data_IF_454776207242
#
_entry.id   IF_454776207242
#
_cell.length_a   1.000
_cell.length_b   1.000
_cell.length_c   1.000
_cell.angle_alpha   90.00
_cell.angle_beta   90.00
_cell.angle_gamma   90.00
#
_symmetry.space_group_name_H-M   'P 1'
#
loop_
_entity.id
_entity.type
_entity.pdbx_description
1 polymer ?
#
# COMPACT_ATOMS: atom_id res chain seq x y z
N UNK A 1 4.81 18.83 12.96
CA UNK A 1 3.25 17.99 12.89
C UNK A 1 3.94 17.56 11.61
N UNK A 2 3.83 16.16 11.39
CA UNK A 2 4.24 15.28 10.12
C UNK A 2 2.48 15.41 9.38
N UNK A 3 2.21 15.77 8.35
CA UNK A 3 1.41 15.76 7.72
C UNK A 3 0.50 14.72 7.16
N UNK A 4 -0.27 14.28 7.23
CA UNK A 4 -1.51 13.12 6.97
C UNK A 4 -0.89 12.33 5.64
N UNK A 5 -0.69 11.53 5.88
CA UNK A 5 -0.57 10.39 5.27
C UNK A 5 -0.99 10.55 3.70
N UNK A 6 -0.18 11.08 2.97
CA UNK A 6 -0.64 12.34 1.48
C UNK A 6 -1.03 10.76 0.66
N UNK A 7 -0.48 9.56 0.22
CA UNK A 7 -1.01 8.33 -0.02
C UNK A 7 -2.64 8.30 -0.23
N UNK A 8 -3.34 8.62 0.35
CA UNK A 8 -4.69 8.45 0.50
C UNK A 8 -5.28 8.85 -0.69
N UNK A 9 -4.68 9.95 -1.02
CA UNK A 9 -5.03 10.92 -2.13
C UNK A 9 -5.06 9.97 -3.22
N UNK A 10 -4.58 8.88 -3.33
CA UNK A 10 -3.79 8.22 -4.42
C UNK A 10 -5.44 7.11 -5.42
N UNK A 11 -6.59 7.07 -4.67
CA UNK A 11 -7.39 6.33 -5.02
C UNK A 11 -7.25 5.25 -5.55
N UNK A 12 -6.44 4.43 -5.08
CA UNK A 12 -6.01 3.30 -5.50
C UNK A 12 -5.92 2.59 -3.98
N UNK A 13 -6.17 0.93 -4.33
CA UNK A 13 -6.10 0.56 -3.43
C UNK A 13 -4.24 -0.01 -3.17
N UNK A 14 -3.99 -0.23 -1.41
CA UNK A 14 -2.80 -0.53 -1.08
C UNK A 14 -1.88 -1.63 -1.90
N UNK A 15 -2.59 -2.94 -2.40
CA UNK A 15 -2.11 -3.67 -3.07
C UNK A 15 -1.27 -3.32 -4.62
N UNK A 16 -2.44 -2.71 -5.70
CA UNK A 16 -2.32 -2.41 -6.54
C UNK A 16 -0.94 -1.44 -6.44
N UNK A 17 -0.89 -0.14 -5.78
CA UNK A 17 0.58 0.99 -4.96
C UNK A 17 1.73 0.02 -5.00
N UNK A 18 1.64 -1.16 -4.45
CA UNK A 18 2.11 -2.31 -3.74
C UNK A 18 3.46 -2.60 -4.93
N UNK A 19 2.20 -3.51 -5.42
CA UNK A 19 2.51 -3.73 -6.83
C UNK A 19 3.66 -2.81 -8.04
N UNK A 20 2.71 -2.05 -8.03
CA UNK A 20 3.48 -0.69 -8.88
C UNK A 20 4.73 -0.36 -8.36
N UNK A 21 5.20 -0.43 -7.10
CA UNK A 21 6.06 -0.15 -6.51
C UNK A 21 7.47 -1.50 -6.81
N UNK A 22 6.87 -2.51 -6.79
CA UNK A 22 7.53 -3.42 -6.94
C UNK A 22 8.27 -3.39 -8.42
N UNK A 23 7.43 -3.22 -9.36
CA UNK A 23 8.04 -2.92 -10.73
C UNK A 23 9.05 -2.09 -11.01
N UNK A 24 8.60 -1.03 -10.49
CA UNK A 24 9.52 -0.06 -10.44
C UNK A 24 10.82 -0.27 -9.41
N UNK A 25 10.99 -1.06 -8.86
CA UNK A 25 12.35 -1.23 -8.00
C UNK A 25 12.09 -0.61 -6.54
N UNK A 26 10.80 0.17 -6.13
CA UNK A 26 11.20 0.97 -5.70
C UNK A 26 10.95 1.06 -4.31
N UNK A 27 10.51 -0.17 -3.83
CA UNK A 27 10.20 -1.21 -2.93
C UNK A 27 10.45 -2.49 -3.03
N UNK A 28 11.48 -3.22 -1.43
CA UNK A 28 11.20 -4.72 -1.86
C UNK A 28 11.08 -5.15 -0.32
N UNK A 29 10.29 -6.61 -0.77
CA UNK A 29 9.84 -7.08 0.79
C UNK A 29 10.65 -7.26 1.61
N UNK A 30 10.50 -7.19 2.81
CA UNK A 30 10.95 -6.98 4.27
C UNK A 30 10.97 -8.34 4.74
N UNK A 31 11.98 -8.94 5.61
CA UNK A 31 12.19 -9.92 6.09
C UNK A 31 11.43 -9.87 7.24
N UNK A 32 10.29 -10.34 8.04
CA UNK A 32 9.93 -9.92 9.13
C UNK A 32 10.64 -10.97 9.89
N UNK A 33 11.88 -10.81 11.43
CA UNK A 33 11.82 -11.52 12.46
C UNK A 33 10.81 -12.36 12.96
N UNK A 34 10.60 -13.48 12.88
CA UNK A 34 9.65 -14.30 13.72
C UNK A 34 9.92 -13.91 15.51
N UNK A 35 9.47 -13.46 16.03
CA UNK A 35 9.14 -12.70 17.58
C UNK A 35 8.54 -13.65 18.10
N UNK A 36 10.13 -13.99 19.28
CA UNK A 36 9.67 -14.94 20.12
C UNK A 36 8.52 -14.05 21.27
N UNK A 37 7.54 -14.61 21.48
CA UNK A 37 6.75 -14.47 23.19
C UNK A 37 5.13 -13.75 22.63
N UNK A 38 4.73 -13.09 23.60
CA UNK A 38 3.20 -12.49 23.23
C UNK A 38 3.18 -11.60 21.56
N UNK A 39 1.71 -11.80 21.58
CA UNK A 39 1.71 -11.30 19.83
C UNK A 39 1.26 -10.03 20.35
N UNK A 40 2.15 -9.11 19.26
CA UNK A 40 1.58 -7.76 19.52
C UNK A 40 0.42 -7.58 19.52
N UNK A 41 0.04 -6.15 20.13
CA UNK A 41 -1.37 -5.75 20.13
C UNK A 41 -1.88 -5.74 18.08
N UNK A 42 -2.68 -5.67 18.24
CA UNK A 42 -3.17 -5.73 16.84
C UNK A 42 -3.10 -7.01 15.77
N UNK A 43 -2.37 -7.76 16.27
CA UNK A 43 -1.80 -9.19 15.80
C UNK A 43 -2.99 -10.03 15.62
N UNK A 44 -3.00 -10.15 14.14
CA UNK A 44 -4.57 -11.14 13.40
C UNK A 44 -3.50 -12.25 13.00
N UNK A 45 -3.93 -13.41 13.13
CA UNK A 45 -3.14 -14.80 12.39
C UNK A 45 -3.50 -14.87 11.17
N UNK A 46 -5.15 -14.43 11.24
CA UNK A 46 -5.35 -14.57 9.83
C UNK A 46 -5.29 -13.67 8.56
N UNK A 47 -4.40 -12.58 8.79
CA UNK A 47 -4.46 -11.72 7.97
C UNK A 47 -2.80 -12.02 7.69
N UNK A 48 -2.39 -11.99 6.24
CA UNK A 48 -0.70 -11.74 5.52
C UNK A 48 -0.42 -10.66 5.14
N UNK A 49 1.07 -10.24 5.38
CA UNK A 49 1.58 -9.01 4.16
C UNK A 49 2.40 -9.65 3.32
N UNK A 50 1.81 -9.14 2.08
CA UNK A 50 2.72 -8.89 1.30
C UNK A 50 4.43 -8.53 1.63
N UNK A 51 4.58 -7.24 1.78
CA UNK A 51 5.54 -6.44 2.15
C UNK A 51 6.52 -7.26 3.24
N UNK A 52 5.77 -8.31 4.26
CA UNK A 52 6.85 -9.53 4.51
C UNK A 52 6.61 -10.76 4.24
N UNK A 53 6.52 -10.89 3.13
CA UNK A 53 6.63 -12.41 2.60
C UNK A 53 5.59 -13.23 2.88
N UNK A 54 4.43 -12.63 3.10
CA UNK A 54 3.07 -13.22 3.72
C UNK A 54 3.29 -13.70 4.43
N UNK A 55 4.14 -12.86 5.75
CA UNK A 55 3.83 -12.86 7.73
C UNK A 55 2.81 -12.70 7.96
N UNK A 56 2.55 -13.42 8.43
CA UNK A 56 1.18 -13.29 9.64
C UNK A 56 1.35 -12.29 10.57
N UNK A 57 -0.46 -11.55 10.57
CA UNK A 57 -0.04 -10.99 11.96
C UNK A 57 -1.04 -9.46 11.08
N UNK A 58 -0.41 -8.86 10.35
CA UNK A 58 -1.57 -7.65 9.29
C UNK A 58 -1.51 -7.90 8.13
N UNK A 59 -2.36 -7.18 7.61
CA UNK A 59 -2.81 -7.29 6.15
C UNK A 59 -1.82 -5.90 5.49
N UNK A 60 -1.39 -6.30 4.15
CA UNK A 60 -0.80 -4.71 3.38
C UNK A 60 -0.80 -3.10 3.81
N UNK A 61 -2.68 -3.26 3.71
CA UNK A 61 -3.33 -1.75 4.28
C UNK A 61 -2.89 -1.73 5.27
N UNK A 62 -2.62 -2.61 6.46
CA UNK A 62 -2.04 -2.09 8.01
C UNK A 62 -1.16 -1.98 8.43
N UNK A 63 0.11 -2.30 7.19
CA UNK A 63 1.37 -2.59 7.03
C UNK A 63 2.37 -0.56 7.37
N UNK A 64 2.75 -0.50 8.56
CA UNK A 64 3.01 0.46 8.97
C UNK A 64 4.68 0.80 7.90
N UNK A 65 5.27 -0.37 8.38
CA UNK A 65 6.79 0.52 7.60
C UNK A 65 6.43 0.61 6.21
N UNK A 66 5.13 0.03 5.21
CA UNK A 66 5.00 0.40 3.85
C UNK A 66 4.59 1.56 3.85
N UNK A 67 3.98 1.94 4.65
CA UNK A 67 3.32 3.41 4.65
C UNK A 67 3.85 4.36 5.09
N UNK A 68 5.03 4.39 5.67
CA UNK A 68 6.47 4.99 6.14
C UNK A 68 7.09 5.65 4.59
N UNK A 69 7.43 3.89 3.96
CA UNK A 69 8.31 4.07 3.14
C UNK A 69 7.34 4.93 1.57
N UNK A 70 6.29 4.77 1.88
CA UNK A 70 5.58 5.35 0.57
C UNK A 70 5.31 6.60 0.86
N UNK A 71 4.98 7.62 2.20
CA UNK A 71 5.43 8.63 2.41
C UNK A 71 6.95 9.01 1.62
N UNK A 72 7.40 8.62 2.26
CA UNK A 72 9.03 8.86 2.08
C UNK A 72 9.18 8.93 1.15
N UNK A 73 8.46 8.19 -0.04
CA UNK A 73 8.79 8.23 -1.79
C UNK A 73 8.11 9.40 -2.47
N UNK A 74 6.86 9.57 -1.90
CA UNK A 74 6.30 11.02 -2.08
C UNK A 74 6.74 12.58 -1.61
N UNK A 75 7.27 12.00 -0.61
CA UNK A 75 7.67 13.26 0.18
C UNK A 75 9.32 13.73 -0.59
N UNK A 76 9.69 13.06 -1.17
CA UNK A 76 10.96 13.17 -1.51
C UNK A 76 11.09 12.77 -3.48
N UNK A 77 9.34 13.33 -3.71
CA UNK A 77 9.22 12.98 -5.25
C UNK A 77 9.94 11.99 -5.75
N UNK A 78 10.06 10.84 -5.55
CA UNK A 78 10.27 9.52 -6.11
C UNK A 78 9.03 8.74 -6.70
N UNK A 79 8.10 9.28 -6.00
CA UNK A 79 6.37 9.12 -6.46
C UNK A 79 5.76 9.99 -6.46
N UNK A 80 4.92 10.19 -7.60
CA UNK A 80 4.66 11.30 -8.29
C UNK A 80 3.16 10.95 -8.21
N UNK A 81 1.91 11.42 -8.11
CA UNK A 81 0.23 11.12 -7.84
C UNK A 81 -0.09 11.00 -9.56
N UNK A 82 0.79 11.33 -10.72
CA UNK A 82 0.69 11.18 -12.36
C UNK A 82 1.47 9.68 -12.35
N UNK A 83 2.25 9.71 -11.73
CA UNK A 83 2.93 8.13 -12.17
C UNK A 83 1.75 7.01 -11.67
N UNK A 84 1.23 6.85 -11.07
CA UNK A 84 0.54 5.91 -10.57
C UNK A 84 -0.91 5.70 -11.71
N UNK A 85 -1.21 4.02 -12.05
CA UNK A 85 -2.10 3.92 -12.81
C UNK A 85 -3.33 4.75 -12.93
N UNK A 86 -3.95 5.29 -13.18
CA UNK A 86 -5.58 5.99 -12.13
C UNK A 86 -6.23 4.84 -12.60
N UNK A 87 -7.51 4.39 -11.47
CA UNK A 87 -8.01 3.55 -12.07
C UNK A 87 -8.74 3.68 -13.26
N UNK A 88 -9.03 3.22 -14.10
CA UNK A 88 -9.79 4.01 -15.43
C UNK A 88 -11.05 4.01 -14.88
N UNK A 89 -11.47 5.47 -14.93
CA UNK A 89 -13.03 6.03 -14.97
C UNK A 89 -13.71 5.50 -16.19
N UNK A 90 -13.72 4.18 -16.78
CA UNK A 90 -14.69 3.95 -17.82
C UNK A 90 -15.37 4.33 -17.73
N UNK A 91 -16.02 5.67 -18.58
CA UNK A 91 -17.19 6.19 -18.88
C UNK A 91 -18.12 5.34 -19.12
N UNK A 92 -18.93 4.85 -18.35
CA UNK A 92 -20.31 4.36 -18.19
C UNK A 92 -20.67 5.15 -19.30
N UNK A 93 -21.77 4.99 -20.64
CA UNK A 93 -22.20 5.68 -21.44
C UNK A 93 -23.42 5.19 -20.84
N UNK A 94 -24.23 6.51 -20.02
CA UNK A 94 -25.07 6.14 -19.30
C UNK A 94 -26.28 5.95 -20.39
N UNK A 95 -27.17 4.71 -20.31
CA UNK A 95 -28.19 4.29 -20.75
C UNK A 95 -29.09 4.97 -21.56
N UNK A 96 -29.13 5.43 -23.36
CA UNK A 96 -29.92 6.02 -23.65
C UNK A 96 -31.38 5.99 -23.24
N UNK A 97 -32.04 6.85 -22.82
CA UNK A 97 -33.52 7.12 -22.03
C UNK A 97 -34.28 7.19 -23.48
N UNK A 98 -35.49 5.49 -23.34
CA UNK A 98 -36.22 5.73 -24.01
C UNK A 98 -37.32 5.88 -23.30
#
# INVERSE_FOLDING_TARGET
MKEPWKFHLLSMPMMEIYAYLLEKKLVTPIFARQRDGAPLPGFDPCKKCENHFRAEGHSLEECIPLKIHIQDLIDNKLLQFEDLPRPDVVTNPLPPHL
#
